data_IF_123389621860
#
_entry.id   IF_123389621860
#
_cell.length_a   1.000
_cell.length_b   1.000
_cell.length_c   1.000
_cell.angle_alpha   90.00
_cell.angle_beta   90.00
_cell.angle_gamma   90.00
#
_symmetry.space_group_name_H-M   'P 1'
#
loop_
_entity.id
_entity.type
_entity.pdbx_description
1 polymer ?
#
# COMPACT_ATOMS: atom_id res chain seq x y z
N UNK A 1 77.86 -31.21 21.90
CA UNK A 1 77.27 -29.82 22.76
C UNK A 1 77.22 -29.04 20.87
N UNK A 2 75.65 -28.52 21.06
CA UNK A 2 75.58 -26.39 20.33
C UNK A 2 75.62 -27.25 19.27
N UNK A 3 75.37 -26.30 17.68
CA UNK A 3 74.11 -25.66 17.63
C UNK A 3 74.06 -25.24 16.11
N UNK A 4 72.69 -25.23 16.00
CA UNK A 4 72.44 -24.59 14.66
C UNK A 4 72.66 -25.43 13.39
N UNK A 5 72.44 -25.06 12.40
CA UNK A 5 70.63 -24.93 11.50
C UNK A 5 70.94 -25.36 10.19
N UNK A 6 69.83 -25.42 9.27
CA UNK A 6 68.46 -25.14 9.62
C UNK A 6 67.32 -25.37 8.26
N UNK A 7 66.41 -24.80 8.21
CA UNK A 7 65.54 -25.16 6.30
C UNK A 7 64.59 -25.96 6.02
N UNK A 8 63.60 -25.94 6.65
CA UNK A 8 62.02 -26.99 5.98
C UNK A 8 61.66 -25.83 6.01
N UNK A 9 60.71 -24.97 4.55
CA UNK A 9 59.79 -23.84 4.96
C UNK A 9 58.53 -24.94 4.83
N UNK A 10 57.81 -24.02 5.78
CA UNK A 10 55.77 -24.56 6.05
C UNK A 10 55.19 -23.41 5.57
N UNK A 11 54.73 -23.74 4.11
CA UNK A 11 53.75 -22.32 3.96
C UNK A 11 52.69 -22.21 5.28
N UNK A 12 52.34 -21.05 5.85
CA UNK A 12 51.40 -21.02 6.66
C UNK A 12 49.83 -20.02 5.67
N UNK A 13 49.11 -21.02 5.21
CA UNK A 13 47.48 -21.04 4.25
C UNK A 13 46.85 -20.19 5.69
N UNK A 14 46.83 -18.49 5.65
CA UNK A 14 45.87 -17.97 6.28
C UNK A 14 44.45 -18.02 6.05
N UNK A 15 43.86 -19.16 6.59
CA UNK A 15 42.34 -19.03 6.33
C UNK A 15 41.60 -17.34 7.15
N UNK A 16 41.82 -16.53 6.42
CA UNK A 16 40.99 -15.51 7.16
C UNK A 16 39.33 -15.47 6.97
N UNK A 17 38.61 -15.19 7.83
CA UNK A 17 37.34 -15.77 7.86
C UNK A 17 36.98 -14.25 7.45
N UNK A 18 36.09 -14.67 6.02
CA UNK A 18 34.98 -13.79 4.77
C UNK A 18 34.24 -13.59 5.46
N UNK A 19 34.38 -12.63 6.90
CA UNK A 19 33.34 -11.71 7.73
C UNK A 19 32.80 -10.76 6.65
N UNK A 20 31.40 -10.85 5.83
CA UNK A 20 30.85 -10.13 5.35
C UNK A 20 30.55 -8.97 5.85
N UNK A 21 31.29 -7.41 5.68
CA UNK A 21 30.72 -6.49 6.28
C UNK A 21 29.65 -6.11 5.65
N UNK A 22 28.84 -6.51 6.27
CA UNK A 22 27.16 -6.49 5.83
C UNK A 22 27.24 -4.55 5.92
N UNK A 23 26.49 -3.77 4.58
CA UNK A 23 26.72 -2.84 5.05
C UNK A 23 26.20 -1.95 5.99
N UNK A 24 26.49 -0.79 6.57
CA UNK A 24 25.88 -0.29 7.64
C UNK A 24 24.91 0.81 7.17
N UNK A 25 23.46 0.89 7.55
CA UNK A 25 22.93 2.02 7.48
C UNK A 25 23.26 3.34 7.47
N UNK A 26 23.03 4.15 6.27
CA UNK A 26 23.47 5.58 6.35
C UNK A 26 22.66 6.30 7.24
N UNK A 27 23.70 7.48 7.74
CA UNK A 27 23.61 8.22 8.98
C UNK A 27 22.19 9.12 8.30
N UNK A 28 22.18 9.34 7.67
CA UNK A 28 20.87 10.20 6.98
C UNK A 28 19.83 9.13 6.65
N UNK A 29 19.68 8.33 6.33
CA UNK A 29 18.68 6.85 6.88
C UNK A 29 18.07 6.95 7.97
N UNK A 30 18.84 6.79 9.55
CA UNK A 30 18.47 6.91 10.58
C UNK A 30 18.06 8.38 10.68
N UNK A 31 18.35 9.36 10.13
CA UNK A 31 17.62 10.74 10.88
C UNK A 31 16.78 11.22 9.91
N UNK A 32 16.24 9.80 8.69
CA UNK A 32 15.33 10.16 8.23
C UNK A 32 13.85 9.20 9.32
N UNK A 33 14.29 8.35 9.66
CA UNK A 33 12.87 6.99 10.48
C UNK A 33 13.34 7.49 11.73
N UNK A 34 14.05 8.64 12.47
CA UNK A 34 13.72 8.63 13.49
C UNK A 34 13.46 10.53 13.93
N UNK A 35 13.53 10.79 12.62
CA UNK A 35 13.03 12.34 12.96
C UNK A 35 11.72 12.70 13.91
N UNK A 36 11.61 13.85 14.22
CA UNK A 36 10.68 14.32 15.21
C UNK A 36 10.54 15.53 14.65
N UNK A 37 10.40 15.74 13.98
CA UNK A 37 9.94 16.61 13.13
C UNK A 37 9.84 16.63 11.34
N UNK A 38 8.98 17.27 10.48
CA UNK A 38 8.75 16.68 9.21
C UNK A 38 10.14 17.65 8.42
N UNK A 39 10.49 19.00 8.77
CA UNK A 39 11.49 19.63 8.51
C UNK A 39 13.03 19.03 8.61
N UNK A 40 13.25 18.31 10.18
CA UNK A 40 14.38 17.20 9.98
C UNK A 40 14.46 16.07 9.15
N UNK A 41 13.19 15.48 8.58
CA UNK A 41 13.26 13.83 7.92
C UNK A 41 13.36 14.73 6.37
N UNK A 42 12.91 16.10 6.16
CA UNK A 42 13.15 16.51 5.12
C UNK A 42 14.82 16.68 4.63
N UNK A 43 15.16 17.61 5.76
CA UNK A 43 16.37 17.83 5.39
C UNK A 43 17.38 16.19 5.04
N UNK A 44 16.88 15.22 6.03
CA UNK A 44 17.49 14.10 5.85
C UNK A 44 17.05 13.19 4.67
N UNK A 45 16.13 13.52 3.74
CA UNK A 45 15.41 12.86 2.70
C UNK A 45 15.97 13.73 1.93
N UNK A 46 16.06 14.19 1.70
CA UNK A 46 17.27 15.65 0.83
C UNK A 46 18.36 14.92 0.52
N UNK A 47 19.34 14.75 1.58
CA UNK A 47 20.46 14.67 1.64
C UNK A 47 21.01 12.96 1.21
N UNK A 48 19.50 12.06 1.14
CA UNK A 48 19.53 10.50 0.79
C UNK A 48 19.02 10.52 -0.82
N UNK A 49 17.95 11.36 -1.47
CA UNK A 49 18.45 11.89 -2.52
C UNK A 49 19.08 12.04 -3.41
N UNK A 50 20.19 13.49 -2.82
CA UNK A 50 21.28 13.42 -3.40
C UNK A 50 22.70 12.48 -3.04
N UNK A 51 22.14 11.30 -2.55
CA UNK A 51 23.12 10.79 -2.88
C UNK A 51 22.88 9.13 -3.03
N UNK A 52 21.64 8.74 -3.64
CA UNK A 52 20.86 8.16 -4.18
C UNK A 52 21.57 7.16 -5.56
N UNK A 53 21.70 8.18 -6.54
CA UNK A 53 22.55 7.97 -7.67
C UNK A 53 23.93 7.17 -7.86
N UNK A 54 24.86 7.11 -6.56
CA UNK A 54 26.16 6.63 -6.07
C UNK A 54 25.84 5.63 -5.25
N UNK A 55 24.77 5.29 -4.36
CA UNK A 55 24.60 4.62 -3.17
C UNK A 55 23.70 3.97 -3.13
N UNK A 56 23.20 2.59 -3.29
CA UNK A 56 21.94 1.91 -3.63
C UNK A 56 21.39 1.85 -1.76
N UNK A 57 21.95 1.94 -0.65
CA UNK A 57 21.61 2.17 0.55
C UNK A 57 20.77 3.83 0.83
N UNK A 58 21.33 5.00 0.04
CA UNK A 58 20.71 5.73 0.31
C UNK A 58 19.61 5.78 -1.14
N UNK A 59 19.81 5.46 -1.82
CA UNK A 59 18.27 5.05 -3.27
C UNK A 59 17.33 4.88 -2.39
N UNK A 60 17.45 3.15 -1.70
CA UNK A 60 16.76 2.60 -0.96
C UNK A 60 15.67 2.99 0.06
N UNK A 61 16.71 3.96 1.38
CA UNK A 61 15.79 4.97 2.28
C UNK A 61 15.40 5.96 1.83
N UNK A 62 15.53 6.89 0.39
CA UNK A 62 14.89 7.52 -0.44
C UNK A 62 13.71 7.11 -0.76
N UNK A 63 13.82 6.28 -1.28
CA UNK A 63 12.16 5.65 -1.87
C UNK A 63 11.77 5.25 -1.24
N UNK A 64 11.57 4.67 0.25
CA UNK A 64 10.99 4.81 1.73
C UNK A 64 10.62 5.38 2.38
N UNK A 65 11.11 6.84 2.57
CA UNK A 65 11.15 8.43 2.35
C UNK A 65 10.19 9.00 1.90
N UNK A 66 10.40 9.08 0.05
CA UNK A 66 9.19 9.63 -0.45
C UNK A 66 8.14 8.98 -0.52
N UNK A 67 7.48 7.33 -0.21
CA UNK A 67 6.69 6.71 0.45
C UNK A 67 6.01 6.99 1.84
N UNK A 68 6.39 7.47 2.33
CA UNK A 68 5.56 7.60 4.22
C UNK A 68 5.83 9.47 3.22
N UNK A 69 6.65 10.15 2.89
CA UNK A 69 6.00 11.41 2.53
C UNK A 69 4.63 11.44 1.59
N UNK A 70 4.18 10.44 0.64
CA UNK A 70 3.10 10.36 -0.25
C UNK A 70 2.32 10.43 0.86
N UNK A 71 1.99 9.39 1.99
CA UNK A 71 1.11 8.87 3.13
C UNK A 71 1.02 10.14 3.82
N UNK A 72 1.65 10.84 4.02
CA UNK A 72 1.58 12.55 4.56
C UNK A 72 1.05 13.18 4.18
N UNK A 73 1.53 13.56 2.20
CA UNK A 73 0.32 14.90 1.59
C UNK A 73 -1.02 14.19 1.50
N UNK A 74 -1.48 12.76 1.90
CA UNK A 74 -3.04 12.57 1.85
C UNK A 74 -3.58 12.82 3.32
N UNK A 75 -2.65 12.21 4.06
CA UNK A 75 -3.15 12.77 5.51
C UNK A 75 -3.33 13.91 5.95
N UNK A 76 -2.46 14.83 5.72
CA UNK A 76 -2.38 16.49 6.26
C UNK A 76 -3.44 17.04 4.94
N UNK A 77 -3.63 16.58 3.68
CA UNK A 77 -4.93 17.03 3.41
C UNK A 77 -5.96 16.70 3.80
N UNK A 78 -6.53 15.65 4.13
CA UNK A 78 -7.75 15.06 4.80
C UNK A 78 -8.00 15.50 6.15
N UNK A 79 -6.69 15.86 6.80
CA UNK A 79 -6.67 17.17 7.87
C UNK A 79 -6.73 18.13 7.96
N UNK A 80 -6.66 18.65 6.72
CA UNK A 80 -6.65 20.52 6.88
C UNK A 80 -8.50 20.59 6.63
N UNK A 81 -8.47 19.67 6.35
CA UNK A 81 -10.48 19.99 5.66
C UNK A 81 -11.16 19.13 6.33
N UNK A 82 -11.25 18.48 8.18
CA UNK A 82 -11.61 17.84 8.53
C UNK A 82 -12.79 16.45 8.45
N UNK A 83 -11.41 15.77 7.92
CA UNK A 83 -11.86 14.29 7.38
C UNK A 83 -12.54 13.54 8.75
N UNK A 84 -13.62 12.88 8.80
CA UNK A 84 -14.28 12.25 9.51
C UNK A 84 -14.06 10.95 9.13
N UNK A 85 -13.62 9.86 9.38
CA UNK A 85 -13.60 8.33 8.79
C UNK A 85 -15.03 7.58 8.95
N UNK A 86 -15.80 7.38 8.43
CA UNK A 86 -16.39 6.39 8.85
C UNK A 86 -16.37 4.79 9.45
N UNK A 87 -16.82 4.65 10.53
CA UNK A 87 -15.63 3.59 11.26
C UNK A 87 -16.32 1.74 10.51
N UNK A 88 -16.82 1.74 9.16
CA UNK A 88 -17.40 0.90 8.86
C UNK A 88 -17.65 0.94 7.29
N UNK A 89 -16.97 1.58 6.42
CA UNK A 89 -16.65 2.12 5.47
C UNK A 89 -15.52 2.11 4.87
N UNK A 90 -15.65 1.54 4.12
CA UNK A 90 -13.96 0.95 3.60
C UNK A 90 -13.46 1.60 1.93
N UNK A 91 -13.57 2.68 1.31
CA UNK A 91 -12.45 3.12 0.46
C UNK A 91 -11.19 2.79 0.80
N UNK A 92 -10.01 2.44 0.08
CA UNK A 92 -8.87 1.68 0.87
C UNK A 92 -8.52 3.33 0.82
N UNK A 93 -8.21 4.15 -0.13
CA UNK A 93 -7.40 5.34 0.04
C UNK A 93 -8.07 6.39 1.83
N UNK A 94 -8.95 5.96 2.02
CA UNK A 94 -9.52 6.68 2.67
C UNK A 94 -9.23 6.18 4.00
N UNK A 95 -8.69 5.47 4.57
CA UNK A 95 -9.06 4.85 6.24
C UNK A 95 -7.49 5.31 6.68
N UNK A 96 -6.63 6.48 6.63
CA UNK A 96 -6.13 6.74 7.55
C UNK A 96 -6.24 7.55 8.40
N UNK A 97 -5.82 7.11 10.12
CA UNK A 97 -6.36 7.18 11.48
C UNK A 97 -6.28 8.99 11.90
N UNK A 98 -6.67 9.50 10.50
CA UNK A 98 -6.34 11.05 10.91
C UNK A 98 -6.68 11.80 12.46
N UNK A 99 -5.98 12.33 12.79
CA UNK A 99 -6.88 13.58 13.94
C UNK A 99 -7.63 14.41 13.71
N UNK A 100 -8.61 14.74 14.92
CA UNK A 100 -10.01 15.56 14.56
C UNK A 100 -9.08 17.10 14.30
N UNK A 101 -9.75 17.79 13.32
CA UNK A 101 -9.00 19.28 13.06
C UNK A 101 -10.29 19.86 13.70
N UNK A 102 -10.10 21.09 14.81
CA UNK A 102 -11.26 21.54 15.27
C UNK A 102 -11.73 22.93 14.42
N UNK A 103 -11.07 23.08 13.43
CA UNK A 103 -11.29 24.62 12.58
C UNK A 103 -10.71 23.95 11.16
N UNK A 104 -11.91 22.88 10.35
CA UNK A 104 -11.56 22.61 9.09
C UNK A 104 -11.25 23.94 8.01
N UNK A 105 -10.47 23.39 7.05
CA UNK A 105 -10.74 24.53 6.13
C UNK A 105 -11.79 24.35 5.01
N UNK A 106 -12.51 25.02 4.24
CA UNK A 106 -13.25 24.92 2.84
C UNK A 106 -12.35 24.46 1.93
N UNK A 107 -13.55 23.15 1.49
CA UNK A 107 -12.53 21.87 0.65
C UNK A 107 -13.68 22.32 -0.63
N UNK A 108 -13.00 22.48 -1.89
CA UNK A 108 -13.61 22.47 -3.36
C UNK A 108 -13.25 21.10 -3.74
N UNK A 109 -13.99 20.77 -5.02
CA UNK A 109 -13.53 19.10 -5.78
C UNK A 109 -12.17 19.24 -6.60
N UNK A 110 -11.64 20.60 -7.06
CA UNK A 110 -10.84 20.90 -7.48
C UNK A 110 -9.26 20.58 -6.92
N UNK A 111 -9.74 21.32 -5.33
CA UNK A 111 -8.74 20.73 -4.27
C UNK A 111 -8.69 19.56 -3.56
N UNK A 112 -9.81 18.52 -3.66
CA UNK A 112 -9.27 17.35 -3.31
C UNK A 112 -8.88 16.55 -4.45
N UNK A 113 -9.17 16.71 -6.10
CA UNK A 113 -8.11 16.25 -7.01
C UNK A 113 -7.37 16.90 -7.00
N UNK A 114 -6.62 17.91 -6.48
CA UNK A 114 -4.90 18.09 -6.15
C UNK A 114 -4.20 17.39 -4.92
N UNK A 115 -5.17 17.04 -4.16
CA UNK A 115 -4.56 15.95 -2.78
C UNK A 115 -4.24 14.50 -3.45
N UNK A 116 -5.09 13.91 -4.27
CA UNK A 116 -4.94 12.34 -4.66
C UNK A 116 -3.59 13.03 -5.99
N UNK A 117 -3.28 13.88 -6.42
CA UNK A 117 -2.72 14.06 -8.25
C UNK A 117 -1.11 14.33 -6.92
N UNK A 118 -1.04 14.95 -6.17
CA UNK A 118 -0.08 15.33 -4.85
C UNK A 118 0.32 14.33 -4.80
N UNK A 119 -0.22 13.03 -4.14
CA UNK A 119 -0.20 12.16 -3.67
C UNK A 119 0.71 11.01 -4.57
N UNK A 120 -0.54 10.94 -5.96
CA UNK A 120 0.45 9.96 -6.96
C UNK A 120 1.25 10.11 -7.50
N UNK A 121 1.72 11.58 -7.60
CA UNK A 121 2.85 12.38 -8.27
C UNK A 121 4.22 11.72 -6.73
N UNK A 122 3.96 11.92 -5.86
CA UNK A 122 4.94 11.34 -4.74
C UNK A 122 5.02 9.70 -4.66
N UNK A 123 4.10 9.24 -4.87
CA UNK A 123 4.49 7.66 -5.02
C UNK A 123 5.15 7.69 -6.37
N UNK A 124 5.03 7.99 -7.35
CA UNK A 124 5.68 7.71 -8.41
C UNK A 124 7.13 7.87 -8.38
N UNK A 125 7.60 8.77 -7.80
CA UNK A 125 8.75 9.17 -7.60
C UNK A 125 9.51 8.22 -6.33
N UNK A 126 8.92 7.92 -5.24
CA UNK A 126 9.05 6.75 -4.82
C UNK A 126 9.49 5.62 -5.16
N UNK A 127 8.58 5.28 -6.04
CA UNK A 127 8.66 3.58 -6.96
C UNK A 127 9.96 3.94 -8.31
N UNK A 128 9.87 5.10 -8.74
CA UNK A 128 11.33 5.01 -9.81
C UNK A 128 12.21 5.43 -8.43
N UNK A 129 12.70 5.63 -7.79
CA UNK A 129 13.92 5.82 -6.66
C UNK A 129 13.94 3.98 -6.00
N UNK A 130 13.17 3.50 -5.81
CA UNK A 130 13.45 2.18 -5.47
C UNK A 130 14.04 1.33 -6.45
N UNK A 131 13.39 1.17 -7.72
CA UNK A 131 13.36 0.73 -8.77
C UNK A 131 14.88 0.85 -9.53
N UNK A 132 15.52 2.11 -9.13
CA UNK A 132 16.88 2.49 -8.80
C UNK A 132 17.79 1.73 -8.23
N UNK A 133 17.69 1.02 -7.03
CA UNK A 133 18.06 0.60 -6.33
C UNK A 133 18.28 -1.10 -6.80
N UNK A 134 19.81 -1.89 -7.33
CA UNK A 134 20.06 -2.83 -8.26
C UNK A 134 19.29 -3.95 -7.64
N UNK A 135 19.54 -4.75 -8.51
CA UNK A 135 18.25 -5.92 -7.42
C UNK A 135 19.35 -7.32 -6.81
N UNK A 136 21.17 -6.87 -7.12
CA UNK A 136 21.73 -7.63 -6.09
C UNK A 136 22.55 -6.70 -5.07
N UNK A 137 21.99 -5.36 -5.01
CA UNK A 137 22.35 -4.61 -3.91
C UNK A 137 22.32 -5.37 -2.25
N UNK A 138 23.14 -5.84 -1.36
CA UNK A 138 22.91 -5.59 0.11
C UNK A 138 22.65 -4.79 0.49
N UNK A 139 21.73 -4.73 1.00
CA UNK A 139 20.28 -3.76 1.48
C UNK A 139 20.29 -4.28 2.96
N UNK A 140 20.34 -3.46 4.14
CA UNK A 140 19.81 -4.16 5.47
C UNK A 140 19.55 -2.45 6.41
N UNK A 141 18.72 -2.02 6.11
CA UNK A 141 18.30 -1.05 7.25
C UNK A 141 17.42 -1.56 8.45
N UNK A 142 18.10 -1.65 9.48
CA UNK A 142 17.40 -1.43 10.86
C UNK A 142 16.78 -0.54 11.49
N UNK A 143 15.09 -0.95 11.30
CA UNK A 143 14.34 0.21 11.34
C UNK A 143 13.10 -0.03 12.86
N UNK A 144 13.04 0.92 13.32
CA UNK A 144 12.14 0.69 14.77
C UNK A 144 10.59 1.59 14.47
N UNK A 145 9.37 0.83 14.07
CA UNK A 145 8.02 1.06 13.59
C UNK A 145 7.71 2.11 14.72
N UNK A 146 8.09 2.49 15.97
CA UNK A 146 7.39 3.25 16.86
C UNK A 146 8.41 4.00 16.44
N UNK A 147 9.41 4.65 16.10
CA UNK A 147 9.99 5.45 15.45
C UNK A 147 9.66 6.60 14.54
N UNK A 148 9.72 5.26 13.30
CA UNK A 148 8.82 6.06 11.67
C UNK A 148 7.98 6.60 12.05
N UNK A 149 7.08 7.42 11.87
CA UNK A 149 6.05 8.56 11.55
C UNK A 149 5.95 9.21 10.27
N UNK A 150 4.64 9.87 10.28
CA UNK A 150 4.13 10.86 9.30
C UNK A 150 3.36 11.94 10.25
N UNK A 151 3.63 13.06 10.02
CA UNK A 151 3.02 14.42 10.29
C UNK A 151 0.79 14.53 10.43
N UNK A 152 0.23 13.82 10.83
CA UNK A 152 -1.01 12.91 10.35
C UNK A 152 -1.81 14.67 10.84
N UNK A 153 -1.32 16.00 11.49
CA UNK A 153 -1.92 16.51 11.93
C UNK A 153 -1.93 17.89 11.36
N UNK A 154 -0.55 17.97 10.84
CA UNK A 154 -0.25 18.87 10.04
C UNK A 154 0.35 20.24 11.22
N UNK A 155 1.21 20.07 11.96
CA UNK A 155 1.56 20.82 13.24
C UNK A 155 3.39 20.55 12.63
N UNK A 156 3.82 20.10 12.27
CA UNK A 156 4.94 20.07 11.77
C UNK A 156 6.32 19.16 12.60
N UNK A 157 5.84 18.39 13.83
CA UNK A 157 6.37 17.71 14.59
C UNK A 157 5.95 16.24 13.49
N UNK A 158 6.33 15.01 14.46
CA UNK A 158 5.95 13.77 13.93
C UNK A 158 5.67 12.99 15.57
N UNK A 159 4.80 12.79 16.10
CA UNK A 159 4.18 12.77 17.22
C UNK A 159 4.65 11.26 17.57
N UNK A 160 4.63 10.40 18.76
CA UNK A 160 4.81 8.98 19.15
C UNK A 160 3.43 8.61 18.31
N UNK A 161 2.14 8.95 18.83
CA UNK A 161 0.60 8.49 17.94
C UNK A 161 0.60 8.48 16.78
N UNK A 162 1.30 8.94 16.16
CA UNK A 162 1.66 9.28 14.82
C UNK A 162 2.72 8.55 14.41
N UNK A 163 3.58 7.68 14.81
CA UNK A 163 3.88 6.35 14.67
C UNK A 163 3.93 5.41 13.81
N UNK A 164 4.44 4.62 12.65
CA UNK A 164 3.79 3.37 11.72
C UNK A 164 3.15 2.00 13.07
N UNK A 165 3.96 2.08 14.05
CA UNK A 165 3.16 1.44 14.80
C UNK A 165 1.68 1.84 15.69
N UNK A 166 1.91 2.85 15.53
CA UNK A 166 0.63 3.82 16.59
C UNK A 166 -0.66 3.55 15.09
N UNK A 167 -0.55 3.96 13.82
CA UNK A 167 -1.08 3.87 12.75
C UNK A 167 -1.17 2.47 12.20
N UNK A 168 -0.85 1.18 12.21
CA UNK A 168 -1.21 -0.04 12.13
C UNK A 168 -1.84 -0.01 13.09
N UNK A 169 -1.61 -0.51 14.36
CA UNK A 169 -2.57 -0.78 15.78
C UNK A 169 -4.03 -0.04 15.32
N UNK A 170 -3.97 1.51 14.88
CA UNK A 170 -4.93 2.00 14.84
C UNK A 170 -6.22 1.15 13.97
N UNK A 171 -5.24 0.68 12.47
CA UNK A 171 -6.25 0.19 11.44
C UNK A 171 -6.55 -0.93 12.01
N UNK A 172 -5.65 -1.44 13.01
CA UNK A 172 -6.30 -3.35 13.31
C UNK A 172 -7.31 -3.18 14.37
N UNK A 173 -8.14 -2.18 14.94
CA UNK A 173 -9.00 -2.30 15.81
C UNK A 173 -10.21 -3.04 15.12
N UNK A 174 -10.52 -3.60 14.14
CA UNK A 174 -11.07 -4.63 13.78
C UNK A 174 -10.95 -5.98 14.06
N UNK A 175 -10.16 -6.24 14.76
CA UNK A 175 -9.27 -7.64 15.28
C UNK A 175 -8.70 -7.18 16.83
N UNK A 176 -8.69 -8.09 17.26
CA UNK A 176 -8.23 -8.02 18.75
C UNK A 176 -7.36 -7.34 19.60
N UNK A 177 -7.66 -6.79 21.22
CA UNK A 177 -6.55 -5.92 21.85
C UNK A 177 -5.43 -6.43 21.47
N UNK A 178 -3.94 -5.71 21.39
CA UNK A 178 -2.70 -6.32 21.91
C UNK A 178 -3.21 -6.86 23.26
N UNK A 179 -1.96 -7.96 23.59
CA UNK A 179 -1.65 -8.19 24.95
C UNK A 179 -0.72 -7.89 25.23
N UNK A 180 -0.53 -7.79 26.77
CA UNK A 180 0.64 -7.29 27.95
C UNK A 180 1.64 -7.06 27.22
N UNK A 181 2.11 -7.78 26.49
CA UNK A 181 3.84 -7.70 25.44
C UNK A 181 3.57 -7.04 24.43
N UNK A 182 3.85 -5.55 24.06
CA UNK A 182 3.85 -5.46 22.58
C UNK A 182 5.11 -5.91 21.62
N UNK A 183 5.06 -6.62 20.57
CA UNK A 183 6.60 -7.05 20.11
C UNK A 183 7.13 -6.29 19.44
N UNK A 184 8.42 -6.59 19.57
CA UNK A 184 9.62 -5.73 19.48
C UNK A 184 9.55 -5.44 17.83
N UNK A 185 8.81 -3.48 17.66
CA UNK A 185 8.65 -3.36 16.29
C UNK A 185 9.50 -3.03 15.46
N UNK A 186 10.77 -3.98 15.58
CA UNK A 186 11.96 -3.48 15.20
C UNK A 186 11.87 -4.66 13.99
N UNK A 187 12.03 -4.21 13.04
CA UNK A 187 12.59 -5.05 11.43
C UNK A 187 13.80 -4.47 10.66
N UNK A 188 14.38 -5.46 9.94
CA UNK A 188 15.56 -5.29 9.02
C UNK A 188 15.30 -5.64 7.74
N UNK A 189 14.88 -4.30 7.49
CA UNK A 189 14.54 -4.06 5.92
C UNK A 189 15.39 -4.76 5.06
N UNK A 190 15.17 -5.32 3.90
CA UNK A 190 16.05 -5.83 2.98
C UNK A 190 15.78 -5.68 1.32
N UNK A 191 16.38 -6.12 0.17
CA UNK A 191 16.11 -5.62 -1.02
C UNK A 191 15.08 -6.27 -1.32
N UNK A 192 14.17 -7.33 -0.81
CA UNK A 192 12.52 -7.71 -1.20
C UNK A 192 11.79 -7.09 -0.53
N UNK A 193 12.33 -6.57 1.08
CA UNK A 193 10.93 -6.00 1.14
C UNK A 193 10.98 -4.46 0.67
N UNK A 194 12.28 -3.59 -0.22
CA UNK A 194 11.91 -2.59 -1.16
C UNK A 194 11.51 -3.63 -2.33
N UNK A 195 11.24 -4.81 -2.90
CA UNK A 195 10.29 -4.95 -4.17
C UNK A 195 8.83 -4.74 -3.87
N UNK A 196 8.15 -5.10 -2.51
CA UNK A 196 7.07 -4.92 -1.46
C UNK A 196 7.13 -3.73 -1.98
N UNK A 197 7.80 -2.70 -1.53
CA UNK A 197 6.86 -1.40 -1.03
C UNK A 197 7.19 -0.56 -2.71
N UNK A 198 7.46 -0.83 -3.15
CA UNK A 198 7.52 -0.64 -4.69
C UNK A 198 6.50 -1.19 -5.35
N UNK A 199 5.75 -2.34 -4.93
CA UNK A 199 4.49 -2.79 -5.62
C UNK A 199 3.35 -2.52 -4.76
N UNK A 200 3.31 -1.96 -3.70
CA UNK A 200 2.59 -1.15 -3.12
C UNK A 200 2.23 0.22 -3.38
N UNK A 201 2.98 1.21 -3.93
CA UNK A 201 3.36 1.91 -4.27
C UNK A 201 2.59 2.33 -5.77
N UNK A 202 3.02 1.53 -6.58
CA UNK A 202 2.02 0.81 -8.01
C UNK A 202 0.26 0.89 -7.57
N UNK A 203 0.11 -0.24 -6.63
CA UNK A 203 -1.25 -0.52 -6.26
C UNK A 203 -1.76 0.83 -5.67
N UNK A 204 -1.09 1.86 -5.08
CA UNK A 204 -1.53 3.30 -4.69
C UNK A 204 -1.98 4.33 -5.96
N UNK A 205 -1.30 4.04 -6.31
CA UNK A 205 -0.80 4.98 -7.60
C UNK A 205 -2.28 4.84 -8.53
N UNK A 206 -2.54 3.00 -9.13
CA UNK A 206 -3.60 2.39 -9.98
C UNK A 206 -4.77 3.24 -9.51
N UNK A 207 -5.01 3.26 -7.70
CA UNK A 207 -6.30 3.15 -7.00
C UNK A 207 -6.08 4.99 -7.31
N UNK A 208 -5.09 6.06 -7.22
CA UNK A 208 -5.29 7.28 -7.69
C UNK A 208 -5.52 7.68 -8.98
N UNK A 209 -4.84 7.08 -10.05
CA UNK A 209 -5.46 7.19 -11.12
C UNK A 209 -6.78 6.82 -11.56
N UNK A 210 -7.41 5.67 -11.09
CA UNK A 210 -8.65 5.19 -10.90
C UNK A 210 -9.38 6.64 -10.74
N UNK A 211 -9.03 7.01 -9.84
CA UNK A 211 -10.13 8.75 -9.17
C UNK A 211 -9.69 9.44 -10.30
N UNK A 212 -8.47 9.56 -10.39
CA UNK A 212 -8.37 10.82 -11.12
C UNK A 212 -8.86 10.90 -12.81
N UNK A 213 -8.87 9.90 -13.25
CA UNK A 213 -9.40 9.34 -14.64
C UNK A 213 -10.60 9.53 -14.86
N UNK A 214 -11.68 9.82 -13.41
CA UNK A 214 -13.30 10.55 -13.62
C UNK A 214 -13.03 11.66 -13.18
N UNK A 215 -14.40 12.24 -13.58
CA UNK A 215 -15.34 13.52 -12.94
C UNK A 215 -16.03 12.72 -12.16
N UNK A 216 -15.94 12.80 -10.45
CA UNK A 216 -16.79 12.25 -9.17
C UNK A 216 -17.34 13.88 -8.54
N UNK A 217 -17.61 14.94 -9.30
CA UNK A 217 -17.92 16.28 -8.87
C UNK A 217 -19.58 15.63 -8.21
N UNK A 218 -19.92 15.26 -8.88
CA UNK A 218 -21.36 14.98 -8.33
C UNK A 218 -21.52 13.94 -7.36
N UNK A 219 -20.85 12.94 -7.40
CA UNK A 219 -20.70 12.74 -5.94
C UNK A 219 -19.68 13.41 -4.49
N UNK A 220 -18.70 14.13 -5.19
CA UNK A 220 -18.51 15.00 -4.01
C UNK A 220 -19.48 16.46 -3.58
N UNK A 221 -19.96 16.51 -4.72
CA UNK A 221 -21.24 17.78 -4.27
C UNK A 221 -22.44 17.45 -3.30
N UNK A 222 -22.38 16.13 -3.34
CA UNK A 222 -24.01 15.42 -3.61
C UNK A 222 -23.64 14.17 -2.35
N UNK A 223 -22.51 14.24 -2.01
CA UNK A 223 -22.16 13.08 -0.51
C UNK A 223 -21.14 13.20 0.19
N UNK A 224 -19.84 13.89 -0.41
CA UNK A 224 -18.52 14.24 0.26
C UNK A 224 -18.76 14.67 1.99
N UNK A 225 -20.14 15.53 2.31
CA UNK A 225 -19.85 16.02 3.27
C UNK A 225 -20.68 15.13 4.73
N UNK A 226 -20.75 13.57 4.34
CA UNK A 226 -20.45 12.57 5.14
C UNK A 226 -19.21 12.13 5.75
N UNK A 227 -17.84 12.88 5.12
CA UNK A 227 -16.82 12.17 5.00
C UNK A 227 -16.38 13.39 5.27
N UNK A 228 -16.50 15.16 5.30
CA UNK A 228 -15.94 15.87 5.54
C UNK A 228 -17.29 16.82 6.21
N UNK A 229 -17.67 16.61 7.19
CA UNK A 229 -18.90 17.11 7.61
C UNK A 229 -19.13 19.17 8.26
N UNK A 230 -17.36 19.81 7.95
CA UNK A 230 -17.11 21.09 8.39
C UNK A 230 -16.40 21.45 7.04
N UNK A 231 -16.03 21.43 6.39
CA UNK A 231 -15.77 22.16 4.89
C UNK A 231 -16.40 22.40 4.06
N UNK A 232 -17.42 23.17 4.33
CA UNK A 232 -18.12 23.80 3.30
C UNK A 232 -18.99 23.31 2.43
N UNK A 233 -19.23 22.07 2.18
CA UNK A 233 -19.51 21.58 1.19
C UNK A 233 -21.13 21.27 0.98
N UNK A 234 -21.55 21.16 -0.33
CA UNK A 234 -23.00 22.18 -0.49
C UNK A 234 -24.00 22.08 0.13
N UNK A 235 -24.21 20.45 0.94
CA UNK A 235 -25.63 19.72 1.51
C UNK A 235 -24.90 19.80 3.50
N UNK A 236 -23.86 20.17 3.17
CA UNK A 236 -23.14 20.23 4.98
C UNK A 236 -24.41 20.49 6.22
N UNK A 237 -25.10 21.75 5.82
CA UNK A 237 -25.74 22.20 6.40
C UNK A 237 -27.23 22.10 6.47
N UNK A 238 -27.35 21.37 5.37
CA UNK A 238 -29.11 20.42 5.14
C UNK A 238 -29.20 19.27 5.53
N UNK A 239 -28.04 18.72 5.33
CA UNK A 239 -27.69 17.26 5.60
C UNK A 239 -26.77 17.11 6.83
N UNK A 240 -27.27 17.69 8.47
CA UNK A 240 -26.74 17.34 9.34
C UNK A 240 -27.12 16.04 10.14
N UNK A 241 -26.10 15.27 10.48
CA UNK A 241 -26.71 14.27 11.14
C UNK A 241 -26.58 14.56 12.74
N UNK A 242 -27.49 13.72 13.09
CA UNK A 242 -28.34 13.60 14.61
C UNK A 242 -26.67 14.12 15.62
N UNK A 243 -26.92 14.31 16.93
CA UNK A 243 -25.56 14.36 17.83
C UNK A 243 -25.25 13.41 18.27
N UNK A 244 -25.97 12.20 18.37
CA UNK A 244 -26.15 10.60 18.84
C UNK A 244 -25.91 9.78 17.65
N UNK A 245 -25.66 10.53 16.62
CA UNK A 245 -25.21 9.61 15.45
C UNK A 245 -24.05 10.39 14.77
N UNK A 246 -23.16 10.99 15.63
CA UNK A 246 -22.18 11.39 14.93
C UNK A 246 -20.72 10.10 15.21
N UNK A 247 -19.91 10.07 14.42
CA UNK A 247 -19.49 8.55 14.81
C UNK A 247 -19.59 7.34 14.66
N UNK A 248 -20.80 7.00 14.41
CA UNK A 248 -21.54 6.59 14.47
C UNK A 248 -21.49 5.49 12.77
N UNK A 249 -21.47 3.72 13.33
CA UNK A 249 -21.53 3.10 12.26
C UNK A 249 -22.41 3.17 11.12
N UNK A 250 -22.00 3.17 9.55
CA UNK A 250 -23.33 3.60 8.56
C UNK A 250 -24.08 1.98 8.67
N UNK A 251 -24.10 1.63 8.90
CA UNK A 251 -25.48 0.32 9.47
C UNK A 251 -26.35 0.40 10.05
N UNK A 252 -25.92 1.31 11.58
CA UNK A 252 -25.98 1.75 12.53
C UNK A 252 -27.11 2.45 12.68
N UNK A 253 -27.07 3.76 11.85
CA UNK A 253 -27.91 4.96 11.70
C UNK A 253 -28.83 5.09 9.90
N UNK A 254 -30.16 5.40 10.56
CA UNK A 254 -30.95 5.39 9.72
C UNK A 254 -30.78 6.76 8.62
N UNK A 255 -29.61 7.93 9.22
CA UNK A 255 -29.11 8.58 8.51
C UNK A 255 -27.40 8.94 7.37
N UNK A 256 -26.83 7.69 7.91
CA UNK A 256 -26.02 7.20 7.38
C UNK A 256 -25.92 6.22 6.28
N UNK A 257 -27.00 5.57 6.82
CA UNK A 257 -27.36 4.90 5.53
C UNK A 257 -28.03 5.37 4.26
N UNK A 258 -28.64 6.32 4.90
CA UNK A 258 -29.20 7.40 3.51
C UNK A 258 -28.30 8.28 2.70
N UNK A 259 -27.43 8.84 3.12
CA UNK A 259 -26.44 9.22 2.59
C UNK A 259 -25.20 8.39 2.31
N UNK A 260 -25.55 6.82 2.40
CA UNK A 260 -24.35 6.00 1.84
C UNK A 260 -25.44 5.80 0.37
N UNK A 261 -26.29 5.21 0.67
CA UNK A 261 -27.35 5.19 -0.89
C UNK A 261 -26.88 5.90 -1.79
N UNK A 262 -27.14 7.35 -1.19
CA UNK A 262 -26.62 8.38 -2.06
C UNK A 262 -25.60 8.72 -3.06
N UNK A 263 -24.61 8.13 -2.24
CA UNK A 263 -23.10 8.07 -2.61
C UNK A 263 -23.01 6.95 -3.40
N UNK A 264 -23.38 5.63 -3.11
CA UNK A 264 -23.47 4.80 -3.69
C UNK A 264 -24.04 4.95 -5.30
N UNK A 265 -25.29 5.55 -5.36
CA UNK A 265 -26.43 6.06 -6.32
C UNK A 265 -25.43 6.95 -7.42
N UNK A 266 -24.69 8.17 -6.93
CA UNK A 266 -23.96 8.80 -7.29
C UNK A 266 -22.64 8.75 -8.16
N UNK A 267 -22.20 7.01 -7.55
CA UNK A 267 -20.67 6.54 -8.41
C UNK A 267 -21.19 6.63 -9.80
N UNK A 268 -21.39 7.24 -10.93
CA UNK A 268 -21.73 7.33 -12.09
C UNK A 268 -21.00 7.89 -13.28
N UNK A 269 -19.57 8.09 -12.88
CA UNK A 269 -18.26 9.10 -13.32
C UNK A 269 -18.21 9.15 -14.65
N UNK A 270 -18.39 10.18 -15.51
CA UNK A 270 -17.83 10.23 -16.51
C UNK A 270 -16.43 10.10 -16.50
N UNK A 271 -15.80 9.66 -17.46
CA UNK A 271 -13.79 9.49 -18.03
C UNK A 271 -13.73 11.38 -18.29
N UNK A 272 -12.65 11.53 -18.22
CA UNK A 272 -12.29 12.86 -18.56
C UNK A 272 -10.72 13.14 -18.65
N UNK A 273 -10.29 11.96 -17.97
CA UNK A 273 -8.54 11.36 -18.09
C UNK A 273 -8.19 10.03 -18.81
N UNK A 274 -8.54 9.47 -19.82
CA UNK A 274 -8.61 7.83 -19.88
C UNK A 274 -6.99 7.53 -20.09
N UNK A 275 -6.81 8.12 -20.16
CA UNK A 275 -4.72 7.57 -20.58
C UNK A 275 -4.43 7.19 -18.29
N UNK A 276 -4.81 8.05 -17.76
CA UNK A 276 -4.72 7.98 -16.24
C UNK A 276 -5.33 5.79 -16.39
N UNK A 277 -6.43 5.67 -17.28
CA UNK A 277 -6.80 4.19 -16.69
C UNK A 277 -5.91 3.16 -17.14
N UNK A 278 -5.60 3.39 -18.35
CA UNK A 278 -4.53 2.74 -19.27
C UNK A 278 -3.02 2.77 -18.19
N UNK A 279 -2.80 3.54 -17.46
CA UNK A 279 -1.45 3.78 -16.24
C UNK A 279 -2.65 2.75 -15.25
N UNK A 280 -3.37 3.46 -14.61
CA UNK A 280 -3.27 2.04 -13.39
C UNK A 280 -3.64 0.79 -13.69
N UNK A 281 -3.97 0.30 -14.93
CA UNK A 281 -3.71 -1.02 -15.72
C UNK A 281 -1.86 -1.68 -15.29
N UNK A 282 -1.48 -0.96 -16.32
CA UNK A 282 0.35 -0.83 -16.45
C UNK A 282 0.73 -0.86 -14.91
N UNK A 283 0.19 -0.08 -13.80
CA UNK A 283 0.72 -0.20 -12.30
C UNK A 283 0.54 -1.32 -11.74
N UNK A 284 -1.01 -1.76 -12.04
CA UNK A 284 -1.31 -3.09 -11.51
C UNK A 284 0.03 -4.37 -12.21
N UNK A 285 -0.24 -4.36 -13.62
CA UNK A 285 0.52 -5.14 -13.83
C UNK A 285 2.39 -4.86 -13.52
N UNK A 286 2.90 -3.93 -13.31
CA UNK A 286 3.72 -3.57 -12.57
C UNK A 286 3.91 -4.38 -11.20
N UNK A 287 2.90 -4.27 -10.16
CA UNK A 287 2.92 -4.47 -8.92
C UNK A 287 3.14 -6.29 -8.69
N UNK A 288 2.37 -6.49 -9.62
CA UNK A 288 2.21 -8.19 -10.08
C UNK A 288 3.86 -8.86 -10.37
N UNK A 289 4.90 -8.10 -11.32
CA UNK A 289 5.98 -8.42 -11.48
C UNK A 289 6.93 -8.32 -10.40
N UNK A 290 6.83 -6.94 -9.58
CA UNK A 290 7.34 -6.64 -8.57
C UNK A 290 7.18 -7.51 -7.25
N UNK A 291 5.98 -8.34 -7.27
CA UNK A 291 5.31 -9.28 -5.95
C UNK A 291 6.29 -10.73 -6.46
N UNK A 292 6.10 -11.07 -7.68
CA UNK A 292 7.29 -12.38 -7.90
C UNK A 292 8.77 -11.80 -8.05
N UNK A 293 9.35 -10.67 -7.91
CA UNK A 293 10.60 -10.63 -7.96
C UNK A 293 10.85 -11.04 -6.61
N UNK A 294 9.86 -9.93 -5.52
CA UNK A 294 10.13 -10.07 -3.96
C UNK A 294 9.66 -11.21 -3.84
N UNK A 295 8.98 -12.43 -4.13
CA UNK A 295 9.31 -13.91 -3.52
C UNK A 295 10.56 -14.99 -3.57
N UNK A 296 10.61 -13.76 -5.00
CA UNK A 296 12.46 -14.06 -5.43
C UNK A 296 13.39 -14.12 -4.56
N UNK A 297 13.30 -13.36 -4.37
CA UNK A 297 14.03 -12.73 -3.23
C UNK A 297 14.54 -13.14 -1.61
N UNK A 298 12.71 -13.13 -1.59
CA UNK A 298 12.74 -13.79 0.11
C UNK A 298 13.00 -15.43 -0.07
N UNK A 299 12.80 -16.19 -1.28
CA UNK A 299 13.24 -17.72 -1.40
C UNK A 299 15.00 -17.71 -1.04
N UNK A 300 15.77 -16.48 -1.85
CA UNK A 300 16.93 -16.73 -2.03
C UNK A 300 17.89 -15.91 -0.76
N UNK A 301 17.00 -15.73 0.28
CA UNK A 301 17.85 -15.14 1.74
C UNK A 301 17.71 -16.81 2.82
N UNK A 302 19.10 -16.36 3.23
CA UNK A 302 19.66 -17.18 4.38
C UNK A 302 19.48 -17.27 5.69
N UNK A 303 19.21 -16.19 6.18
CA UNK A 303 18.57 -15.35 7.54
C UNK A 303 17.36 -15.41 7.92
N UNK A 304 17.26 -15.17 9.24
CA UNK A 304 15.92 -14.51 9.88
C UNK A 304 16.17 -13.53 10.76
N UNK A 305 16.73 -12.60 10.45
CA UNK A 305 17.33 -11.69 11.25
C UNK A 305 16.14 -10.55 11.35
N UNK A 306 14.87 -10.36 11.92
CA UNK A 306 14.20 -9.62 12.35
C UNK A 306 13.17 -9.20 10.65
N UNK A 307 12.80 -10.12 10.18
CA UNK A 307 12.15 -10.29 8.78
C UNK A 307 10.94 -9.72 8.86
N UNK A 308 10.78 -8.59 7.82
CA UNK A 308 9.21 -7.59 7.45
C UNK A 308 8.29 -9.10 6.66
N UNK A 309 8.80 -9.76 5.92
CA UNK A 309 8.21 -10.57 5.12
C UNK A 309 8.64 -12.22 5.15
N UNK A 310 8.21 -12.70 6.29
CA UNK A 310 9.44 -14.03 6.40
C UNK A 310 8.63 -14.59 5.47
N UNK A 311 9.80 -15.54 4.62
CA UNK A 311 9.61 -16.51 3.90
C UNK A 311 9.37 -17.65 4.24
N UNK A 312 9.07 -19.07 3.90
CA UNK A 312 8.94 -20.21 4.27
C UNK A 312 9.97 -20.96 5.18
N UNK A 313 10.86 -20.44 4.49
CA UNK A 313 12.76 -20.96 5.39
C UNK A 313 12.76 -20.15 6.56
N UNK A 314 11.98 -19.13 6.95
CA UNK A 314 11.91 -18.33 7.88
C UNK A 314 10.76 -18.38 9.22
N UNK A 315 10.49 -19.50 9.79
CA UNK A 315 9.95 -20.31 10.87
C UNK A 315 9.60 -19.52 11.55
N UNK A 316 8.10 -18.86 12.07
CA UNK A 316 7.41 -18.25 12.86
C UNK A 316 6.23 -17.39 12.43
N UNK A 317 5.36 -17.24 13.14
CA UNK A 317 4.19 -16.42 12.61
C UNK A 317 4.33 -14.73 12.80
N UNK A 318 4.22 -14.11 11.65
CA UNK A 318 4.31 -12.47 11.42
C UNK A 318 4.23 -12.02 12.75
N UNK A 319 4.44 -11.56 13.40
CA UNK A 319 4.61 -10.28 14.80
C UNK A 319 3.26 -9.20 14.62
N UNK A 320 2.69 -9.15 12.97
CA UNK A 320 2.15 -7.97 12.91
C UNK A 320 0.53 -8.57 12.39
N UNK A 321 0.47 -9.73 11.89
CA UNK A 321 -0.46 -10.06 10.90
C UNK A 321 -0.92 -11.54 11.62
N UNK A 322 0.04 -12.01 12.43
CA UNK A 322 -0.29 -13.52 12.83
C UNK A 322 -0.61 -14.99 11.64
N UNK A 323 0.48 -14.07 10.38
CA UNK A 323 0.07 -15.25 9.35
C UNK A 323 1.95 -16.35 9.90
N UNK A 324 1.36 -17.69 9.63
CA UNK A 324 2.48 -18.21 9.03
C UNK A 324 2.44 -18.83 7.79
N UNK A 325 3.56 -18.53 7.28
CA UNK A 325 3.79 -18.46 5.86
C UNK A 325 4.24 -19.77 5.20
N UNK A 326 3.97 -21.12 4.51
CA UNK A 326 4.00 -22.02 3.89
C UNK A 326 4.81 -22.16 2.60
N UNK A 327 5.16 -22.82 2.08
CA UNK A 327 5.52 -23.49 0.58
C UNK A 327 4.04 -22.94 -0.01
N UNK A 328 3.12 -24.04 0.50
CA UNK A 328 1.46 -24.36 -0.21
C UNK A 328 1.33 -22.99 -0.09
N UNK A 329 1.25 -21.82 0.29
CA UNK A 329 1.14 -20.27 0.56
C UNK A 329 1.67 -19.30 -0.97
N UNK A 330 2.95 -19.52 -1.06
CA UNK A 330 3.19 -19.27 -1.79
C UNK A 330 2.88 -19.55 -3.11
N UNK A 331 3.00 -21.13 -3.48
CA UNK A 331 2.68 -21.83 -4.60
C UNK A 331 1.17 -21.01 -5.12
N UNK A 332 0.27 -21.26 -3.85
CA UNK A 332 -1.23 -20.60 -4.31
C UNK A 332 -1.06 -19.19 -5.02
N UNK A 333 -0.28 -18.40 -4.12
CA UNK A 333 -0.19 -16.77 -4.09
C UNK A 333 0.39 -16.97 -5.55
N UNK A 334 1.45 -17.12 -5.81
CA UNK A 334 2.19 -17.51 -7.71
C UNK A 334 1.43 -17.84 -8.51
N UNK A 335 0.28 -18.21 -8.35
CA UNK A 335 -0.77 -19.25 -9.18
C UNK A 335 -1.84 -17.81 -9.71
N UNK A 336 -2.19 -17.27 -8.25
CA UNK A 336 -3.13 -16.09 -7.71
C UNK A 336 -2.81 -14.45 -8.73
N UNK A 337 -1.45 -14.64 -8.51
CA UNK A 337 -0.53 -13.51 -9.54
C UNK A 337 -0.56 -13.61 -11.04
N UNK A 338 -0.70 -15.30 -11.56
CA UNK A 338 -0.85 -15.30 -13.00
C UNK A 338 -1.95 -15.21 -13.10
N UNK A 339 -2.88 -15.60 -12.59
CA UNK A 339 -4.89 -15.28 -12.88
C UNK A 339 -4.59 -13.84 -12.93
N UNK A 340 -4.24 -13.03 -12.22
CA UNK A 340 -4.19 -11.71 -12.30
C UNK A 340 -3.96 -10.65 -13.19
N UNK A 341 -2.85 -11.07 -13.44
CA UNK A 341 -1.63 -11.10 -15.03
C UNK A 341 -2.76 -11.11 -16.01
N UNK A 342 -3.22 -12.70 -15.87
CA UNK A 342 -3.97 -13.49 -17.20
C UNK A 342 -5.20 -12.19 -17.15
N UNK A 343 -6.25 -12.24 -16.38
CA UNK A 343 -7.03 -11.41 -16.16
C UNK A 343 -6.91 -9.93 -16.78
N UNK A 344 -6.07 -9.40 -16.28
CA UNK A 344 -5.53 -7.73 -16.83
C UNK A 344 -4.85 -7.83 -18.43
N UNK A 345 -4.42 -8.87 -18.94
CA UNK A 345 -4.11 -8.95 -19.78
C UNK A 345 -5.38 -9.13 -20.97
N UNK A 346 -6.37 -9.67 -20.41
CA UNK A 346 -7.83 -9.85 -21.54
C UNK A 346 -7.52 -11.65 -21.52
N UNK A 347 -6.28 -12.71 -21.39
CA UNK A 347 -6.17 -13.74 -21.96
C UNK A 347 -7.56 -14.67 -20.90
N UNK A 348 -7.73 -14.28 -19.89
CA UNK A 348 -8.89 -14.57 -19.15
C UNK A 348 -9.83 -13.90 -18.66
N UNK A 349 -11.70 -14.19 -19.16
CA UNK A 349 -12.38 -13.34 -18.65
C UNK A 349 -12.95 -14.00 -17.26
N UNK A 350 -12.92 -12.01 -16.69
CA UNK A 350 -13.71 -12.04 -15.08
C UNK A 350 -15.41 -12.56 -15.44
N UNK A 351 -15.95 -13.38 -14.73
CA UNK A 351 -17.45 -13.64 -14.43
C UNK A 351 -18.21 -12.90 -14.19
N UNK A 352 -19.44 -12.86 -14.70
CA UNK A 352 -20.48 -12.12 -14.22
C UNK A 352 -21.86 -12.49 -13.57
N UNK A 353 -21.95 -12.72 -12.49
CA UNK A 353 -23.56 -13.56 -12.00
C UNK A 353 -24.45 -13.70 -12.96
N UNK A 354 -24.96 -12.43 -13.51
CA UNK A 354 -26.05 -12.70 -14.68
C UNK A 354 -25.46 -12.94 -16.23
N UNK A 355 -24.70 -13.34 -16.68
CA UNK A 355 -24.10 -13.20 -18.27
C UNK A 355 -23.99 -14.81 -18.40
N UNK A 356 -24.60 -15.51 -19.03
CA UNK A 356 -23.89 -16.75 -19.10
C UNK A 356 -23.45 -16.96 -20.83
N UNK A 357 -22.38 -17.72 -20.70
CA UNK A 357 -21.62 -17.77 -21.74
C UNK A 357 -20.57 -16.37 -22.50
N UNK A 358 -20.39 -15.54 -21.64
CA UNK A 358 -19.33 -14.41 -22.01
C UNK A 358 -18.53 -14.48 -20.77
N UNK A 359 -17.88 -13.49 -20.28
CA UNK A 359 -17.33 -12.64 -19.71
C UNK A 359 -16.78 -11.05 -19.70
N UNK A 360 -16.41 -10.17 -18.95
CA UNK A 360 -15.71 -9.15 -19.10
C UNK A 360 -14.26 -9.21 -19.21
N UNK A 361 -14.00 -8.74 -19.93
CA UNK A 361 -12.47 -8.36 -20.94
C UNK A 361 -11.79 -7.20 -19.57
N UNK A 362 -11.00 -7.21 -18.94
CA UNK A 362 -10.55 -6.52 -17.75
C UNK A 362 -9.43 -5.84 -18.49
N UNK A 363 -8.66 -5.97 -19.46
CA UNK A 363 -7.59 -5.16 -20.41
C UNK A 363 -8.46 -4.00 -21.39
N UNK A 364 -9.50 -4.35 -21.67
CA UNK A 364 -10.66 -3.79 -22.52
C UNK A 364 -11.54 -2.50 -21.55
N UNK A 365 -11.81 -3.10 -20.31
CA UNK A 365 -12.66 -2.15 -18.90
C UNK A 365 -11.10 -0.99 -19.13
N UNK A 366 -10.12 -1.77 -18.73
CA UNK A 366 -9.24 -0.11 -18.36
C UNK A 366 -8.27 0.41 -20.01
N UNK A 367 -8.42 -0.13 -20.93
CA UNK A 367 -8.07 0.37 -22.46
C UNK A 367 -8.67 1.46 -23.17
N UNK A 368 -10.45 0.69 -23.10
CA UNK A 368 -11.43 1.22 -23.68
C UNK A 368 -12.34 2.05 -22.66
N UNK A 369 -11.63 2.70 -21.84
CA UNK A 369 -12.34 3.09 -20.51
C UNK A 369 -14.08 4.08 -21.32
N UNK A 370 -15.15 3.65 -20.80
CA UNK A 370 -16.80 4.02 -20.37
C UNK A 370 -16.98 4.63 -19.30
N UNK A 371 -17.66 5.49 -19.23
CA UNK A 371 -18.17 5.99 -17.80
C UNK A 371 -18.34 4.88 -16.87
N UNK A 372 -18.18 5.35 -15.67
CA UNK A 372 -18.10 4.26 -14.80
C UNK A 372 -19.94 4.48 -13.76
N UNK A 373 -20.41 3.06 -14.11
CA UNK A 373 -21.40 3.32 -13.07
C UNK A 373 -21.51 2.44 -12.41
N UNK A 374 -21.42 2.49 -10.59
CA UNK A 374 -20.98 1.22 -9.72
C UNK A 374 -22.40 0.22 -10.16
N UNK A 375 -23.63 0.85 -9.95
CA UNK A 375 -24.86 -0.08 -10.07
C UNK A 375 -24.36 -0.72 -11.64
N UNK A 376 -24.81 0.01 -12.35
CA UNK A 376 -24.84 -0.65 -13.34
C UNK A 376 -23.59 -1.56 -13.70
N UNK A 377 -22.84 -1.39 -13.12
CA UNK A 377 -21.29 -2.31 -13.44
C UNK A 377 -21.89 -3.82 -12.24
N UNK A 378 -22.28 -3.56 -11.41
CA UNK A 378 -22.52 -4.69 -10.44
C UNK A 378 -23.94 -5.38 -11.01
N UNK A 379 -24.76 -4.68 -11.51
CA UNK A 379 -26.27 -5.20 -12.16
C UNK A 379 -26.01 -5.64 -13.73
N UNK A 380 -24.43 -4.91 -14.39
CA UNK A 380 -24.75 -5.95 -15.48
C UNK A 380 -24.69 -4.78 -16.65
N UNK A 381 -25.46 -3.55 -17.10
CA UNK A 381 -25.64 -3.09 -18.22
C UNK A 381 -24.09 -2.03 -18.62
N UNK A 382 -23.67 -1.47 -17.47
CA UNK A 382 -22.54 -1.15 -17.47
C UNK A 382 -21.16 -1.85 -18.20
N UNK A 383 -20.73 -2.94 -17.90
CA UNK A 383 -19.75 -4.12 -18.03
C UNK A 383 -20.41 -4.65 -19.31
N UNK A 384 -22.01 -4.30 -20.35
CA UNK A 384 -21.94 -4.89 -21.96
C UNK A 384 -20.75 -4.36 -23.03
N UNK A 385 -19.95 -3.47 -22.94
CA UNK A 385 -19.12 -2.99 -24.02
C UNK A 385 -17.86 -3.78 -23.82
N UNK A 386 -17.47 -4.87 -22.55
CA UNK A 386 -16.58 -5.22 -22.41
C UNK A 386 -17.03 -6.85 -22.18
N UNK A 387 -18.34 -7.48 -23.07
CA UNK A 387 -18.14 -8.76 -22.81
C UNK A 387 -17.99 -9.13 -24.34
N UNK A 388 -17.01 -10.73 -23.68
CA UNK A 388 -15.88 -11.07 -24.87
C UNK A 388 -17.00 -12.88 -24.84
N UNK A 389 -16.47 -13.91 -25.33
CA UNK A 389 -16.52 -14.76 -25.76
C UNK A 389 -15.04 -15.56 -25.49
N UNK A 390 -14.64 -16.27 -24.63
CA UNK A 390 -13.26 -16.96 -24.36
C UNK A 390 -12.66 -17.76 -23.32
N UNK A 391 -11.94 -18.11 -22.58
CA UNK A 391 -11.74 -18.51 -21.47
C UNK A 391 -12.19 -17.51 -19.71
N UNK A 392 -12.82 -18.39 -19.67
CA UNK A 392 -13.69 -17.19 -18.00
C UNK A 392 -13.78 -18.30 -17.11
N UNK A 393 -13.07 -17.20 -16.07
CA UNK A 393 -12.65 -17.99 -14.48
C UNK A 393 -13.54 -18.66 -13.69
N UNK A 394 -13.46 -19.69 -13.46
CA UNK A 394 -14.52 -20.44 -12.66
C UNK A 394 -14.95 -20.20 -11.01
N UNK A 395 -15.55 -20.81 -10.28
CA UNK A 395 -15.63 -20.37 -8.77
C UNK A 395 -14.54 -21.89 -8.71
N UNK A 396 -14.52 -22.70 -8.90
CA UNK A 396 -13.60 -23.61 -8.42
C UNK A 396 -12.02 -23.14 -8.76
N UNK A 397 -11.72 -22.32 -9.34
CA UNK A 397 -10.20 -21.26 -9.56
C UNK A 397 -10.03 -20.60 -8.27
N UNK A 398 -11.27 -19.98 -7.47
CA UNK A 398 -11.05 -18.61 -6.96
C UNK A 398 -11.27 -19.55 -5.61
N UNK A 399 -12.31 -20.78 -5.17
CA UNK A 399 -11.92 -21.48 -4.26
C UNK A 399 -10.83 -22.51 -4.05
N UNK A 400 -10.53 -23.01 -5.41
CA UNK A 400 -8.80 -23.39 -5.18
C UNK A 400 -7.72 -22.48 -4.42
N UNK A 401 -7.86 -21.26 -5.01
CA UNK A 401 -6.64 -20.27 -4.36
C UNK A 401 -7.24 -20.13 -2.55
N UNK A 402 -8.65 -19.69 -2.22
CA UNK A 402 -9.08 -19.63 -0.64
C UNK A 402 -9.20 -20.82 -0.21
N UNK A 403 -8.83 -22.13 -0.55
CA UNK A 403 -8.71 -23.14 0.46
C UNK A 403 -7.57 -23.08 0.76
N UNK A 404 -6.23 -23.22 0.44
CA UNK A 404 -4.79 -22.92 0.71
C UNK A 404 -4.43 -21.59 1.92
N UNK A 405 -5.16 -20.45 2.24
CA UNK A 405 -5.33 -19.38 3.21
C UNK A 405 -6.48 -19.73 3.74
N UNK A 406 -7.18 -20.75 4.34
CA UNK A 406 -8.14 -20.69 4.83
C UNK A 406 -9.09 -19.47 5.30
N UNK A 407 -10.01 -19.51 5.64
CA UNK A 407 -11.41 -19.03 5.45
C UNK A 407 -11.50 -17.08 6.12
N UNK A 408 -9.33 -16.60 6.05
CA UNK A 408 -9.45 -15.32 6.44
C UNK A 408 -8.11 -14.99 6.13
N UNK A 409 -7.19 -16.19 5.77
CA UNK A 409 -5.57 -15.61 5.27
C UNK A 409 -5.90 -14.70 4.08
N UNK A 410 -6.69 -15.07 3.19
CA UNK A 410 -6.33 -14.63 1.75
C UNK A 410 -6.36 -13.67 1.58
N UNK A 411 -7.57 -12.66 2.06
CA UNK A 411 -7.51 -11.26 2.11
C UNK A 411 -6.60 -10.51 3.26
N UNK A 412 -5.94 -11.07 4.02
CA UNK A 412 -4.88 -10.38 5.17
C UNK A 412 -3.60 -10.48 4.29
N UNK A 413 -3.82 -11.62 3.61
CA UNK A 413 -1.98 -11.67 2.85
C UNK A 413 -2.14 -11.43 1.58
N UNK A 414 -3.19 -11.04 1.06
CA UNK A 414 -3.04 -9.88 -0.32
C UNK A 414 -2.51 -8.71 -0.01
N UNK A 415 -3.59 -8.33 1.29
CA UNK A 415 -3.20 -6.97 1.90
C UNK A 415 -2.07 -6.64 2.21
N UNK A 416 -1.32 -7.57 2.63
CA UNK A 416 0.12 -7.82 3.42
C UNK A 416 1.17 -8.04 2.49
N UNK A 417 1.15 -8.56 0.96
CA UNK A 417 1.92 -9.42 0.28
C UNK A 417 1.74 -8.28 -1.15
N UNK A 418 1.05 -7.76 -1.77
CA UNK A 418 0.39 -6.79 -2.46
C UNK A 418 -0.32 -8.34 -3.56
#
# INVERSE_FOLDING_TARGET
MNRLSSLLASAFIMLVPLSSARAAMPEAATALFEAKTVAARDSALSTLEAAAPKDPASAYAAGAGEFFTALEILASGLHRHGFESPQSFMLPLMRLPVPDNPNPEPLTYEQFRAILAAFRDRLEKSAATLDSVPADADIGMVIDLTHVGIDLNEDGMIAPDESMAAIMAALSRGGSAPDDAAPALTFRFDRADGFWLQGYAEFLMAQADFWLAHDFKNTFDGSFHMLFPRAKLPLQDILVPPPSEMGSSIFSSEWRIADFISMVHMINWPVVEPERRQAARRELLEMIRLSREDWKAIRAETDNDREWLPGPQQKGENQLTGLEVGEEQVAAWLATLTMAEDLLEGRVLLPHFRITGKGINMKRFFDEPKPFDLVLSITGPAIAPYLESGKILTSDDFDQIQREFGGGGFLTFALWFN
#
